data_IF_233812747777
#
_entry.id   IF_233812747777
#
_cell.length_a   1.000
_cell.length_b   1.000
_cell.length_c   1.000
_cell.angle_alpha   90.00
_cell.angle_beta   90.00
_cell.angle_gamma   90.00
#
_symmetry.space_group_name_H-M   'P 1'
#
loop_
_entity.id
_entity.type
_entity.pdbx_description
1 polymer ?
#
# COMPACT_ATOMS: atom_id res chain seq x y z
N UNK A 1 1.00 11.15 -13.72
CA UNK A 1 0.78 9.59 -12.44
C UNK A 1 0.05 8.20 -13.66
N UNK A 2 0.97 7.50 -13.87
CA UNK A 2 0.41 5.93 -14.47
C UNK A 2 0.94 5.05 -13.44
N UNK A 3 -0.22 3.52 -13.26
CA UNK A 3 1.14 2.86 -12.60
C UNK A 3 0.76 1.89 -13.91
N UNK A 4 1.76 0.87 -13.63
CA UNK A 4 2.07 -0.13 -14.83
C UNK A 4 2.34 -1.18 -13.70
N UNK A 5 1.53 -2.50 -13.13
CA UNK A 5 2.18 -3.46 -12.54
C UNK A 5 2.65 -2.58 -10.70
N UNK A 6 3.49 -3.05 -10.54
CA UNK A 6 4.25 -2.49 -9.53
C UNK A 6 5.17 -1.03 -9.90
N UNK A 7 4.93 -0.77 -10.92
CA UNK A 7 5.64 0.28 -11.12
C UNK A 7 5.03 1.81 -11.11
N UNK A 8 5.36 3.13 -10.95
CA UNK A 8 4.71 4.37 -11.33
C UNK A 8 5.66 5.01 -11.97
N UNK A 9 4.87 5.60 -12.76
CA UNK A 9 5.29 6.64 -13.75
C UNK A 9 4.71 7.50 -13.88
N UNK A 10 5.42 8.84 -13.97
CA UNK A 10 5.58 10.33 -14.04
C UNK A 10 6.82 11.22 -14.02
N UNK A 11 5.90 12.56 -14.13
CA UNK A 11 6.95 13.68 -14.75
C UNK A 11 7.00 14.51 -13.30
N UNK A 12 8.47 14.73 -13.33
CA UNK A 12 8.84 15.84 -11.98
C UNK A 12 8.96 17.35 -12.51
N UNK A 13 8.41 18.20 -12.67
CA UNK A 13 9.18 20.12 -13.09
C UNK A 13 10.05 20.08 -11.51
N UNK A 14 10.91 20.78 -11.92
CA UNK A 14 11.60 21.31 -11.51
C UNK A 14 12.42 22.78 -11.21
N UNK A 15 12.55 23.46 -10.24
CA UNK A 15 13.00 25.15 -10.68
C UNK A 15 14.16 24.72 -11.63
N UNK A 16 14.43 26.03 -12.98
CA UNK A 16 15.71 26.24 -13.35
C UNK A 16 15.82 24.64 -13.78
N UNK A 17 14.96 23.84 -14.16
CA UNK A 17 15.72 21.80 -14.53
C UNK A 17 14.68 21.69 -15.32
N UNK A 18 15.05 20.60 -16.67
CA UNK A 18 14.35 20.08 -17.67
C UNK A 18 13.68 19.05 -16.75
N UNK A 19 12.20 18.38 -17.20
CA UNK A 19 11.35 17.79 -17.10
C UNK A 19 11.44 16.32 -16.60
N UNK A 20 11.92 16.14 -15.58
CA UNK A 20 12.43 14.45 -15.29
C UNK A 20 11.52 13.88 -15.34
N UNK A 21 11.63 12.54 -16.28
CA UNK A 21 10.67 11.54 -16.82
C UNK A 21 11.11 10.59 -15.68
N UNK A 22 10.51 10.14 -14.64
CA UNK A 22 10.41 8.97 -13.73
C UNK A 22 9.93 7.28 -14.06
N UNK A 23 10.90 6.54 -13.69
CA UNK A 23 10.18 5.06 -13.01
C UNK A 23 10.45 5.20 -12.04
N UNK A 24 9.11 4.96 -11.22
CA UNK A 24 9.29 4.03 -9.92
C UNK A 24 8.89 2.93 -9.51
N UNK A 25 10.14 2.05 -8.72
CA UNK A 25 10.07 0.24 -8.94
C UNK A 25 9.25 0.71 -7.19
N UNK A 26 7.78 1.66 -7.07
CA UNK A 26 7.06 1.21 -6.24
C UNK A 26 5.75 1.89 -6.29
N UNK A 27 4.44 1.30 -6.17
CA UNK A 27 3.23 1.51 -6.82
C UNK A 27 2.64 2.49 -5.66
N UNK A 28 1.70 3.25 -6.29
CA UNK A 28 0.88 4.19 -5.94
C UNK A 28 1.51 5.59 -5.87
N UNK A 29 -0.12 6.53 -5.97
CA UNK A 29 0.70 8.19 -6.23
C UNK A 29 0.97 8.80 -4.71
N UNK A 30 0.89 7.25 -3.25
CA UNK A 30 1.63 7.97 -2.62
C UNK A 30 3.23 8.01 -2.31
N UNK A 31 3.62 7.04 -3.01
CA UNK A 31 5.25 6.47 -3.24
C UNK A 31 5.58 7.94 -4.14
N UNK A 32 4.80 7.65 -5.70
CA UNK A 32 5.32 9.40 -6.57
C UNK A 32 5.71 10.25 -5.20
N UNK A 33 4.28 10.69 -4.41
CA UNK A 33 5.10 11.78 -3.59
C UNK A 33 6.40 11.79 -2.46
N UNK A 34 6.41 10.37 -2.18
CA UNK A 34 7.59 10.47 -1.22
C UNK A 34 8.85 10.54 -2.38
N UNK A 35 8.97 9.98 -3.19
CA UNK A 35 9.89 10.08 -4.48
C UNK A 35 10.06 11.58 -4.35
N UNK A 36 9.17 12.44 -5.04
CA UNK A 36 9.08 13.71 -5.40
C UNK A 36 10.46 14.07 -4.25
N UNK A 37 9.65 13.83 -2.82
CA UNK A 37 10.44 14.79 -1.40
C UNK A 37 11.71 14.14 -1.79
N UNK A 38 12.55 12.69 -1.56
CA UNK A 38 13.62 12.41 -1.92
C UNK A 38 14.69 13.22 -2.94
N UNK A 39 13.52 13.43 -4.30
CA UNK A 39 14.57 14.14 -5.22
C UNK A 39 14.08 15.41 -4.94
N UNK A 40 13.51 16.17 -4.56
CA UNK A 40 13.75 17.93 -3.99
C UNK A 40 14.88 17.65 -3.11
N UNK A 41 15.11 16.37 -2.24
CA UNK A 41 16.61 16.86 -1.72
C UNK A 41 17.75 16.61 -2.65
N UNK A 42 17.70 15.64 -3.50
CA UNK A 42 18.85 15.54 -3.86
C UNK A 42 19.15 16.25 -5.03
N UNK A 43 18.22 17.01 -5.47
CA UNK A 43 18.37 18.15 -6.26
C UNK A 43 18.86 19.26 -5.80
N UNK A 44 18.74 19.38 -4.87
CA UNK A 44 19.55 20.67 -3.78
C UNK A 44 21.01 20.54 -3.49
N UNK A 45 21.19 19.02 -2.88
CA UNK A 45 22.91 18.27 -2.85
C UNK A 45 23.23 18.37 -3.94
N UNK A 46 22.96 18.70 -5.38
CA UNK A 46 23.43 18.76 -6.12
C UNK A 46 24.03 17.35 -7.04
N UNK A 47 23.11 16.36 -6.42
CA UNK A 47 23.07 14.77 -7.13
C UNK A 47 22.58 14.47 -8.76
N UNK A 48 23.45 14.09 -9.28
CA UNK A 48 23.18 14.10 -10.85
C UNK A 48 21.87 13.31 -10.96
N UNK A 49 21.04 14.12 -12.16
CA UNK A 49 19.55 13.23 -12.35
C UNK A 49 19.49 12.03 -12.64
N UNK A 50 21.06 11.12 -13.56
CA UNK A 50 21.15 9.94 -13.64
C UNK A 50 21.01 8.96 -12.49
N UNK A 51 21.46 9.27 -10.98
CA UNK A 51 21.76 8.73 -10.26
C UNK A 51 20.40 8.40 -9.52
N UNK A 52 20.13 9.87 -9.85
CA UNK A 52 18.56 10.23 -8.47
C UNK A 52 17.67 8.87 -9.49
N UNK A 53 17.79 9.08 -11.23
CA UNK A 53 17.02 7.89 -12.15
C UNK A 53 17.13 6.45 -11.60
N UNK A 54 18.57 6.31 -11.81
CA UNK A 54 19.02 4.98 -10.87
C UNK A 54 18.42 4.53 -10.19
N UNK A 55 18.57 5.27 -9.33
CA UNK A 55 18.09 5.09 -7.99
C UNK A 55 16.59 4.65 -7.44
N UNK A 56 15.69 5.64 -8.27
CA UNK A 56 14.56 5.16 -8.02
C UNK A 56 13.46 4.35 -8.78
N UNK A 57 14.14 3.77 -9.91
CA UNK A 57 14.24 2.51 -10.92
C UNK A 57 14.76 1.77 -10.09
N UNK A 58 15.47 1.06 -9.22
CA UNK A 58 15.76 0.18 -8.58
C UNK A 58 15.97 0.38 -7.04
N UNK A 59 15.04 0.83 -6.85
CA UNK A 59 14.21 1.03 -5.24
C UNK A 59 13.75 -0.12 -5.04
N UNK A 60 13.96 -1.08 -4.28
CA UNK A 60 13.52 -2.45 -3.51
C UNK A 60 12.87 -2.25 -2.16
N UNK A 61 11.84 -1.03 -1.80
CA UNK A 61 11.28 -0.61 -1.43
C UNK A 61 11.69 -1.10 0.29
N UNK A 62 10.86 -1.18 1.23
CA UNK A 62 10.97 -2.15 2.78
C UNK A 62 9.83 -2.48 3.10
N UNK A 63 10.81 -3.81 4.06
CA UNK A 63 10.07 -4.55 4.57
C UNK A 63 8.52 -4.03 4.91
N UNK A 64 7.73 -4.83 4.56
CA UNK A 64 6.17 -4.70 4.97
C UNK A 64 5.67 -3.48 4.45
N UNK A 65 5.96 -3.14 3.20
CA UNK A 65 5.47 -1.34 2.64
C UNK A 65 5.42 -2.27 1.12
N UNK A 66 3.62 -2.39 0.52
CA UNK A 66 3.37 -3.33 -0.29
C UNK A 66 4.36 -4.45 -1.03
N UNK A 67 5.30 -4.71 0.15
CA UNK A 67 5.92 -6.28 0.17
C UNK A 67 5.57 -7.22 -0.41
N UNK A 68 6.27 -7.42 -1.45
CA UNK A 68 5.31 -8.46 -2.70
C UNK A 68 6.28 -9.81 -2.19
N UNK A 69 5.54 -11.14 -1.22
CA UNK A 69 6.30 -12.13 -1.03
C UNK A 69 5.93 -12.99 -2.00
N UNK A 70 5.13 -13.05 -2.40
CA UNK A 70 5.22 -14.03 -4.07
C UNK A 70 4.15 -14.41 -4.90
N UNK A 71 4.23 -15.23 -5.97
CA UNK A 71 3.10 -15.42 -6.29
C UNK A 71 3.37 -17.11 -6.14
N UNK A 72 1.82 -17.45 -5.81
CA UNK A 72 1.98 -19.07 -5.58
C UNK A 72 0.72 -19.41 -6.48
N UNK A 73 0.58 -21.12 -7.02
CA UNK A 73 -0.09 -21.46 -7.28
C UNK A 73 -1.24 -22.12 -6.43
N UNK A 74 -2.51 -22.22 -6.77
CA UNK A 74 -3.29 -22.80 -5.87
C UNK A 74 -3.73 -24.46 -5.61
N UNK A 75 -3.50 -25.05 -7.00
CA UNK A 75 -3.36 -26.08 -7.16
C UNK A 75 -2.90 -27.27 -5.86
N UNK A 76 -1.80 -26.87 -5.27
CA UNK A 76 -1.66 -27.47 -3.81
C UNK A 76 -2.59 -26.74 -3.11
N UNK A 77 -3.14 -26.00 -2.81
CA UNK A 77 -3.38 -25.29 -1.57
C UNK A 77 -5.05 -25.95 -1.87
N UNK A 78 -5.51 -25.35 -2.81
CA UNK A 78 -6.99 -26.03 -3.14
C UNK A 78 -7.53 -26.67 -4.02
N UNK A 79 -6.54 -27.19 -4.93
CA UNK A 79 -7.29 -28.07 -5.95
C UNK A 79 -7.88 -27.30 -6.96
N UNK A 80 -7.47 -26.05 -7.11
CA UNK A 80 -8.08 -24.70 -8.54
C UNK A 80 -6.67 -24.48 -8.95
N UNK A 81 -7.33 -24.48 -10.34
CA UNK A 81 -5.85 -23.93 -11.36
C UNK A 81 -5.80 -22.08 -10.78
N UNK A 82 -4.43 -22.01 -11.04
CA UNK A 82 -4.31 -20.56 -11.58
C UNK A 82 -3.56 -19.79 -10.44
N UNK A 83 -3.44 -18.73 -9.70
CA UNK A 83 -2.22 -18.44 -9.18
C UNK A 83 -2.61 -17.21 -7.90
N UNK A 84 -1.97 -16.93 -7.10
CA UNK A 84 -2.76 -15.78 -6.01
C UNK A 84 -1.27 -15.34 -5.94
N UNK A 85 -0.98 -13.91 -5.87
CA UNK A 85 -0.01 -12.73 -5.63
C UNK A 85 -0.54 -12.65 -4.01
N UNK A 86 0.74 -12.75 -3.51
CA UNK A 86 1.00 -12.32 -1.92
C UNK A 86 1.64 -10.96 -1.38
N UNK A 87 1.00 -9.81 -0.49
CA UNK A 87 1.69 -8.69 -0.59
C UNK A 87 1.60 -8.46 1.10
N UNK A 88 2.43 -7.84 2.07
CA UNK A 88 2.56 -7.50 2.90
C UNK A 88 2.42 -5.85 2.94
N UNK A 89 2.10 -5.73 4.08
CA UNK A 89 1.49 -4.16 4.48
C UNK A 89 1.20 -3.79 5.65
N UNK A 90 2.14 -2.42 6.11
CA UNK A 90 1.91 -2.05 7.48
C UNK A 90 0.74 -1.05 8.06
N UNK A 91 0.18 -0.60 6.70
CA UNK A 91 -0.80 0.15 6.56
C UNK A 91 -1.82 -0.17 7.93
N UNK A 92 -1.83 0.45 8.96
CA UNK A 92 -3.21 0.29 10.08
C UNK A 92 -3.54 1.59 10.46
N UNK A 93 -3.56 2.55 9.81
CA UNK A 93 -4.45 3.70 9.31
C UNK A 93 -5.58 3.95 8.08
N UNK A 94 -6.65 4.30 8.54
CA UNK A 94 -7.57 3.96 7.32
C UNK A 94 -6.59 4.92 6.08
N UNK A 95 -6.19 6.13 5.84
CA UNK A 95 -5.34 6.42 5.00
C UNK A 95 -4.80 5.80 4.06
N UNK A 96 -3.65 4.98 5.21
CA UNK A 96 -2.74 3.97 4.43
C UNK A 96 -3.23 2.77 3.96
N UNK A 97 -4.04 2.40 4.51
CA UNK A 97 -4.95 0.59 4.03
C UNK A 97 -5.28 1.52 2.38
N UNK A 98 -6.35 2.71 2.62
CA UNK A 98 -7.03 3.16 1.25
C UNK A 98 -5.94 3.14 0.46
N UNK A 99 -4.21 3.72 0.63
CA UNK A 99 -3.43 4.38 -0.08
C UNK A 99 -2.71 2.56 -0.86
N UNK A 100 -3.39 1.70 -0.04
CA UNK A 100 -2.23 0.46 -0.38
C UNK A 100 -3.68 -0.26 -1.29
N UNK A 101 -5.14 -0.11 -1.07
CA UNK A 101 -6.07 -0.90 -1.75
C UNK A 101 -6.09 -0.16 -3.56
N UNK A 102 -5.82 1.51 -3.29
CA UNK A 102 -5.79 1.94 -4.61
C UNK A 102 -4.54 1.47 -5.42
N UNK A 103 -3.10 1.48 -5.04
CA UNK A 103 -2.28 1.14 -5.49
C UNK A 103 -2.58 -0.65 -6.06
N UNK A 104 -3.13 -1.15 -5.42
CA UNK A 104 -3.48 -2.91 -5.77
C UNK A 104 -4.33 -2.31 -6.37
N UNK A 105 -5.71 -1.72 -6.94
CA UNK A 105 -6.37 -1.72 -7.93
C UNK A 105 -6.31 -1.48 -9.68
N UNK A 106 -5.14 -0.27 -9.14
CA UNK A 106 -4.32 0.11 -10.43
C UNK A 106 -2.98 -0.47 -10.85
N UNK A 107 -2.37 -1.25 -10.56
CA UNK A 107 -1.41 -2.35 -10.78
C UNK A 107 -2.35 -3.14 -11.10
N UNK A 108 -3.06 -3.73 -10.65
CA UNK A 108 -3.98 -5.39 -10.66
C UNK A 108 -5.11 -4.97 -11.55
N UNK A 109 -6.14 -4.23 -12.12
CA UNK A 109 -7.27 -3.66 -12.42
C UNK A 109 -8.66 -5.67 -12.42
N UNK A 110 -8.15 -6.41 -13.10
CA UNK A 110 -8.95 -7.60 -13.07
C UNK A 110 -9.16 -8.30 -12.28
N UNK A 111 -7.81 -8.25 -11.23
CA UNK A 111 -7.38 -9.04 -10.06
C UNK A 111 -8.41 -9.24 -8.84
N UNK A 112 -8.91 -9.86 -8.26
CA UNK A 112 -10.15 -10.12 -7.51
C UNK A 112 -8.99 -9.83 -5.96
N UNK A 113 -9.41 -8.73 -5.43
CA UNK A 113 -8.63 -8.36 -4.32
C UNK A 113 -9.64 -8.91 -3.14
N UNK A 114 -8.40 -9.60 -2.14
CA UNK A 114 -8.86 -10.38 -1.04
C UNK A 114 -7.81 -9.68 -0.14
N UNK A 115 -7.82 -9.39 1.08
CA UNK A 115 -7.95 -8.70 2.05
C UNK A 115 -7.77 -9.55 3.35
N UNK A 116 -6.62 -9.60 4.39
CA UNK A 116 -6.69 -10.26 5.60
C UNK A 116 -6.26 -8.81 6.54
N UNK A 117 -7.06 -8.50 7.37
CA UNK A 117 -7.00 -6.93 8.29
C UNK A 117 -7.36 -7.49 9.62
N UNK A 118 -5.80 -6.84 10.41
CA UNK A 118 -5.69 -6.85 11.99
C UNK A 118 -6.05 -5.07 12.33
N UNK A 119 -6.90 -5.15 12.95
CA UNK A 119 -6.94 -3.37 13.29
C UNK A 119 -5.85 -3.75 14.35
N UNK A 120 -4.92 -2.78 14.70
CA UNK A 120 -3.96 -2.24 15.61
C UNK A 120 -4.55 -1.27 16.79
N UNK A 121 -4.51 -1.48 17.93
CA UNK A 121 -4.97 -0.92 18.89
C UNK A 121 -6.62 -0.45 19.01
N UNK A 122 -6.74 -0.40 20.09
CA UNK A 122 -8.09 -0.30 20.75
C UNK A 122 -8.96 0.61 20.20
N UNK A 123 -8.01 1.78 20.89
CA UNK A 123 -8.58 3.27 21.00
C UNK A 123 -8.40 3.85 19.67
N UNK A 124 -7.66 3.57 18.81
CA UNK A 124 -7.56 3.41 17.22
C UNK A 124 -8.86 3.06 16.45
N UNK A 125 -8.81 2.01 16.54
CA UNK A 125 -10.20 1.13 16.02
C UNK A 125 -11.28 2.17 15.99
N UNK A 126 -11.74 2.27 17.70
CA UNK A 126 -12.79 3.51 18.12
C UNK A 126 -12.74 4.83 17.28
N UNK A 127 -11.38 5.76 17.46
CA UNK A 127 -11.65 6.81 16.79
C UNK A 127 -11.49 7.04 15.29
N UNK A 128 -11.20 5.85 14.24
CA UNK A 128 -11.44 6.16 13.49
C UNK A 128 -12.54 4.96 12.78
N UNK A 129 -13.83 4.48 13.62
CA UNK A 129 -14.09 3.34 13.33
C UNK A 129 -14.76 3.45 11.88
N UNK A 130 -15.49 4.25 11.69
CA UNK A 130 -16.46 5.03 10.26
C UNK A 130 -15.45 5.13 8.97
N UNK A 131 -14.14 5.17 9.26
CA UNK A 131 -13.26 5.19 8.13
C UNK A 131 -12.77 4.25 7.33
N UNK A 132 -12.13 3.24 8.83
CA UNK A 132 -11.81 1.70 9.04
C UNK A 132 -13.10 0.99 8.15
N UNK A 133 -14.64 1.18 8.28
CA UNK A 133 -15.81 0.50 8.44
C UNK A 133 -16.01 0.90 6.38
N UNK A 134 -15.71 2.32 6.03
CA UNK A 134 -15.55 2.85 5.19
C UNK A 134 -14.16 2.18 3.46
N UNK A 135 -12.96 2.17 4.14
CA UNK A 135 -11.94 1.90 3.38
C UNK A 135 -11.85 0.27 3.38
N UNK A 136 -12.42 -0.25 4.54
CA UNK A 136 -12.51 -1.94 4.31
C UNK A 136 -13.47 -2.69 3.46
N UNK A 137 -14.91 -1.82 3.46
CA UNK A 137 -15.62 -2.01 2.49
C UNK A 137 -15.27 -2.58 1.04
N UNK A 138 -14.29 -1.40 0.85
CA UNK A 138 -13.65 -1.51 -0.83
C UNK A 138 -12.95 -2.59 -1.38
N UNK A 139 -13.20 -4.05 -1.01
CA UNK A 139 -12.16 -5.29 -1.07
C UNK A 139 -13.37 -6.18 -1.31
N UNK A 140 -12.55 -6.87 -2.09
CA UNK A 140 -13.54 -7.89 -3.32
C UNK A 140 -14.48 -9.26 -2.08
N UNK A 141 -12.82 -9.47 -1.01
CA UNK A 141 -13.36 -10.53 0.18
C UNK A 141 -12.18 -9.61 1.11
N UNK A 142 -13.10 -9.65 2.60
CA UNK A 142 -12.41 -9.19 3.85
C UNK A 142 -12.37 -10.64 4.91
N UNK A 143 -11.38 -10.65 5.32
CA UNK A 143 -11.27 -11.61 6.58
C UNK A 143 -10.25 -10.72 7.42
N UNK A 144 -11.12 -10.57 8.81
CA UNK A 144 -10.79 -10.32 10.12
C UNK A 144 -9.92 -10.12 10.80
N UNK A 145 -9.14 -10.25 11.41
CA UNK A 145 -8.44 -11.02 12.80
C UNK A 145 -8.91 -9.96 13.76
N UNK A 146 -8.72 -10.73 15.25
CA UNK A 146 -9.04 -9.92 15.96
C UNK A 146 -8.58 -8.71 16.45
N UNK A 147 -8.65 -7.55 17.02
CA UNK A 147 -7.91 -6.22 17.43
C UNK A 147 -6.33 -6.80 18.03
N UNK A 148 -5.21 -6.48 17.45
CA UNK A 148 -4.25 -6.56 18.07
C UNK A 148 -3.91 -5.39 18.85
N UNK A 149 -4.34 -5.61 20.65
CA UNK A 149 -4.30 -5.12 21.66
C UNK A 149 -3.13 -3.67 21.69
N UNK A 150 -2.15 -4.01 21.87
CA UNK A 150 -0.74 -3.49 21.87
C UNK A 150 -1.03 -2.87 23.25
N UNK A 151 -1.19 -3.82 24.17
CA UNK A 151 -1.21 -3.12 25.61
C UNK A 151 -2.40 -2.42 26.29
N UNK A 152 -3.46 -2.52 25.56
CA UNK A 152 -4.59 -1.62 25.38
C UNK A 152 -5.92 -3.26 25.99
N UNK A 153 -6.55 -2.13 27.14
CA UNK A 153 -7.49 -2.92 27.78
C UNK A 153 -8.45 -2.95 26.47
N UNK A 154 -9.44 -3.94 26.42
CA UNK A 154 -10.63 -4.14 25.44
C UNK A 154 -11.75 -2.80 25.55
N UNK A 155 -11.92 -2.11 24.48
CA UNK A 155 -12.84 -1.03 24.28
C UNK A 155 -14.74 -1.28 23.81
N UNK A 156 -15.48 -1.45 24.18
CA UNK A 156 -16.86 -1.73 24.13
C UNK A 156 -16.94 -1.40 22.69
N UNK A 157 -17.09 -1.94 21.35
CA UNK A 157 -17.58 -1.52 20.36
C UNK A 157 -16.76 -1.30 19.45
N UNK A 158 -15.42 -1.04 19.78
CA UNK A 158 -14.28 -1.07 19.06
C UNK A 158 -13.35 -2.41 18.56
N UNK A 159 -13.92 -3.35 18.60
CA UNK A 159 -13.71 -4.62 17.99
C UNK A 159 -13.93 -4.90 16.65
N UNK A 160 -13.24 -6.34 16.02
CA UNK A 160 -13.66 -6.72 14.57
C UNK A 160 -14.14 -7.26 14.37
N UNK A 161 -15.11 -7.85 15.15
CA UNK A 161 -16.89 -8.15 15.36
C UNK A 161 -17.95 -7.08 15.11
N UNK A 162 -17.81 -6.00 15.85
CA UNK A 162 -18.34 -4.80 15.42
C UNK A 162 -18.23 -3.91 14.10
N UNK A 163 -16.50 -3.76 13.69
CA UNK A 163 -16.25 -4.07 12.33
C UNK A 163 -16.73 -4.85 11.25
N UNK A 164 -17.01 -5.99 11.23
CA UNK A 164 -17.36 -6.86 10.54
C UNK A 164 -19.03 -6.75 10.46
N UNK A 165 -19.95 -5.86 11.33
CA UNK A 165 -21.58 -5.65 10.97
C UNK A 165 -21.81 -4.41 10.58
N UNK A 166 -20.73 -3.80 10.02
CA UNK A 166 -21.25 -2.72 9.98
C UNK A 166 -21.29 -2.89 7.95
#
# INVERSE_FOLDING_TARGET
YRQIGPQGHFTLSRQDKPLLTVTLNAPGRHNALNAAAAVAVATEEGIDDEDILRALAGFQGTGRRFDFLGEFPLEPVNGKAGSAMLVDDYGHHPTEVDATLKAARAGWPDKRLVMIFQPHRYTRTRDLYDDFANVLSQVDVLLMLDVYAAGEAPIPGADSRSLCRT
#
